data_IF_573893490008
#
_entry.id   IF_573893490008
#
_cell.length_a   1.000
_cell.length_b   1.000
_cell.length_c   1.000
_cell.angle_alpha   90.00
_cell.angle_beta   90.00
_cell.angle_gamma   90.00
#
_symmetry.space_group_name_H-M   'P 1'
#
loop_
_entity.id
_entity.type
_entity.pdbx_description
1 polymer ?
#
# COMPACT_ATOMS: atom_id res chain seq x y z
N UNK A 1 -8.32 4.63 -4.95
CA UNK A 1 -8.20 3.72 -4.37
C UNK A 1 -6.70 3.30 -3.69
N UNK A 2 -5.93 2.98 -2.39
CA UNK A 2 -4.87 2.40 -2.17
C UNK A 2 -4.62 1.12 -1.63
N UNK A 3 -3.56 0.62 -1.94
CA UNK A 3 -3.30 -0.69 -2.20
C UNK A 3 -2.00 -0.81 -1.35
N UNK A 4 -2.17 -1.49 -0.16
CA UNK A 4 -0.91 -1.95 0.84
C UNK A 4 -0.36 -3.74 0.49
N UNK A 5 0.71 -3.94 -0.12
CA UNK A 5 1.27 -5.24 0.08
C UNK A 5 2.48 -5.43 0.75
N UNK A 6 2.33 -6.00 1.65
CA UNK A 6 3.20 -6.53 2.82
C UNK A 6 3.95 -7.94 2.62
N UNK A 7 4.85 -8.46 1.50
CA UNK A 7 5.38 -9.45 1.57
C UNK A 7 7.13 -9.68 2.02
N UNK A 8 7.35 -10.79 1.75
CA UNK A 8 8.72 -11.30 2.31
C UNK A 8 9.62 -10.76 1.90
N UNK A 9 9.34 -10.08 0.85
CA UNK A 9 10.31 -8.93 0.08
C UNK A 9 10.53 -7.75 0.44
N UNK A 10 9.45 -6.57 1.65
CA UNK A 10 9.31 -5.84 1.94
C UNK A 10 7.70 -4.82 1.36
N UNK A 11 7.92 -4.27 1.95
CA UNK A 11 6.33 -3.13 1.30
C UNK A 11 5.95 -2.43 0.53
N UNK A 12 5.01 -2.39 0.07
CA UNK A 12 4.93 -1.84 -1.00
C UNK A 12 3.40 -0.88 -0.87
N UNK A 13 3.41 0.60 -1.42
CA UNK A 13 2.08 1.33 -1.64
C UNK A 13 1.71 1.85 -2.38
N UNK A 14 0.51 1.61 -3.19
CA UNK A 14 -0.19 2.19 -4.59
C UNK A 14 -1.48 3.02 -4.23
N UNK A 15 -1.63 3.96 -4.97
CA UNK A 15 -2.57 5.16 -4.96
C UNK A 15 -2.49 5.37 -6.49
N UNK A 16 -3.96 4.90 -6.90
CA UNK A 16 -4.87 4.86 -8.34
C UNK A 16 -5.92 5.52 -8.06
N UNK A 17 -6.35 6.67 -9.29
CA UNK A 17 -7.33 7.34 -9.35
C UNK A 17 -8.38 6.07 -9.45
N UNK A 18 -9.66 6.21 -8.94
CA UNK A 18 -10.86 5.55 -9.34
C UNK A 18 -11.31 6.23 -10.57
N UNK A 19 -11.76 5.73 -11.38
CA UNK A 19 -12.40 6.65 -12.82
C UNK A 19 -11.50 6.84 -13.97
N UNK A 20 -10.09 6.29 -13.56
CA UNK A 20 -9.14 6.15 -15.35
C UNK A 20 -10.11 4.94 -16.34
N UNK A 21 -11.29 5.32 -16.94
CA UNK A 21 -11.23 4.37 -18.00
C UNK A 21 -10.62 3.68 -18.86
N UNK A 22 -11.01 2.26 -19.14
CA UNK A 22 -10.30 1.31 -19.67
C UNK A 22 -9.88 1.71 -21.15
N UNK A 23 -10.16 3.04 -21.40
CA UNK A 23 -10.57 3.58 -23.01
C UNK A 23 -9.36 5.00 -23.21
N UNK A 24 -8.73 5.42 -22.19
CA UNK A 24 -7.29 6.42 -22.05
C UNK A 24 -6.30 5.52 -21.47
N UNK A 25 -5.45 6.16 -21.70
CA UNK A 25 -4.32 5.70 -21.38
C UNK A 25 -4.63 5.88 -19.64
N UNK A 26 -4.58 4.32 -18.99
CA UNK A 26 -4.45 4.11 -18.03
C UNK A 26 -3.25 4.97 -16.84
N UNK A 27 -3.93 5.98 -16.41
CA UNK A 27 -2.98 6.47 -15.49
C UNK A 27 -1.95 5.68 -14.42
N UNK A 28 -0.69 5.62 -14.78
CA UNK A 28 0.19 4.76 -14.06
C UNK A 28 -0.01 4.91 -12.59
N UNK A 29 -0.19 3.98 -11.66
CA UNK A 29 -0.41 4.07 -10.38
C UNK A 29 0.69 4.45 -9.62
N UNK A 30 0.75 5.96 -8.67
CA UNK A 30 1.91 6.52 -7.78
C UNK A 30 2.41 5.38 -6.85
N UNK A 31 3.23 4.97 -6.82
CA UNK A 31 3.95 3.70 -6.31
C UNK A 31 5.04 4.38 -4.98
N UNK A 32 4.80 3.73 -4.28
CA UNK A 32 6.09 3.99 -2.68
C UNK A 32 6.96 2.22 -2.17
N UNK A 33 7.51 2.12 -2.54
CA UNK A 33 8.58 0.60 -1.88
C UNK A 33 9.47 0.92 -1.13
N UNK A 34 9.32 -0.04 0.10
CA UNK A 34 10.53 -0.19 0.56
C UNK A 34 11.27 -1.88 0.99
N UNK A 35 12.52 -2.34 0.60
CA UNK A 35 13.17 -3.94 0.68
C UNK A 35 13.30 -3.98 2.14
N UNK A 36 12.43 -3.66 2.72
CA UNK A 36 12.34 -3.88 4.37
C UNK A 36 11.00 -4.68 4.51
N UNK A 37 11.42 -5.83 5.31
CA UNK A 37 10.00 -6.90 5.35
C UNK A 37 9.38 -6.19 6.26
N UNK A 38 8.29 -6.21 6.50
CA UNK A 38 7.50 -6.32 8.29
C UNK A 38 7.82 -7.18 9.11
N UNK A 39 8.32 -6.60 10.25
CA UNK A 39 8.63 -7.34 11.53
C UNK A 39 7.64 -8.35 11.30
N UNK A 40 8.30 -9.88 12.04
CA UNK A 40 6.75 -10.65 12.19
C UNK A 40 7.75 -11.43 13.63
N UNK A 41 6.77 -11.78 14.74
CA UNK A 41 7.47 -12.64 15.80
C UNK A 41 6.51 -13.75 15.95
N UNK A 42 6.77 -14.35 16.97
CA UNK A 42 5.93 -14.93 17.80
C UNK A 42 3.80 -15.13 17.78
N UNK A 43 3.13 -13.47 17.77
CA UNK A 43 2.14 -13.06 17.47
C UNK A 43 2.02 -12.51 16.25
N UNK A 44 2.28 -12.69 15.61
CA UNK A 44 2.42 -12.36 13.85
C UNK A 44 3.16 -11.10 13.91
N UNK A 45 2.55 -10.23 12.55
CA UNK A 45 3.17 -9.35 11.92
C UNK A 45 3.21 -8.23 13.25
N UNK A 46 5.01 -7.19 12.99
CA UNK A 46 4.41 -5.97 13.99
C UNK A 46 3.38 -4.78 13.26
N UNK A 47 2.62 -5.06 13.81
CA UNK A 47 2.13 -3.33 12.86
C UNK A 47 1.96 -2.48 13.37
N UNK A 48 2.19 -2.06 14.73
CA UNK A 48 3.19 -0.91 14.60
C UNK A 48 4.52 -0.91 13.90
N UNK A 49 5.18 -1.08 13.44
CA UNK A 49 6.21 -0.80 12.75
C UNK A 49 5.66 -0.94 11.60
N UNK A 50 4.95 -1.69 10.91
CA UNK A 50 4.17 -1.91 9.41
C UNK A 50 3.77 -0.11 9.57
N UNK A 51 2.59 0.21 10.22
CA UNK A 51 2.07 1.29 10.39
C UNK A 51 2.96 2.82 10.43
N UNK A 52 4.01 2.46 10.66
CA UNK A 52 5.40 3.72 10.80
C UNK A 52 5.81 3.75 9.76
N UNK A 53 5.62 2.94 8.94
CA UNK A 53 6.41 2.74 7.39
C UNK A 53 5.21 3.48 6.25
N UNK A 54 3.97 2.85 6.23
CA UNK A 54 2.66 2.91 5.43
C UNK A 54 1.94 4.46 5.61
N UNK A 55 1.76 4.80 6.69
CA UNK A 55 1.53 6.01 6.98
C UNK A 55 1.86 6.87 6.41
N UNK A 56 3.22 7.57 6.47
CA UNK A 56 3.77 8.86 5.79
C UNK A 56 3.94 8.11 4.19
N UNK A 57 4.08 7.28 3.88
CA UNK A 57 4.07 6.94 2.46
C UNK A 57 2.79 6.96 1.51
N UNK A 58 1.63 6.56 2.28
CA UNK A 58 -0.11 6.85 2.03
C UNK A 58 -0.18 8.05 1.82
N UNK A 59 0.48 9.02 2.92
CA UNK A 59 0.06 10.47 2.91
C UNK A 59 0.49 11.32 1.79
N UNK A 60 2.14 10.88 1.54
CA UNK A 60 2.37 11.31 0.17
C UNK A 60 2.13 10.77 -1.18
N UNK A 61 1.72 9.73 -0.98
CA UNK A 61 1.21 9.43 -2.46
C UNK A 61 -0.61 9.91 -2.53
N UNK A 62 -1.06 10.39 -1.79
CA UNK A 62 -2.35 11.21 -1.93
C UNK A 62 -2.30 12.51 -1.77
N UNK A 63 -1.30 12.81 -1.00
CA UNK A 63 -0.97 14.51 -1.11
C UNK A 63 -0.46 14.51 -2.96
N UNK A 64 0.12 14.04 -3.77
CA UNK A 64 0.64 13.55 -5.01
C UNK A 64 -0.71 13.38 -6.37
N UNK A 65 -1.42 12.49 -5.97
CA UNK A 65 -2.54 12.11 -6.27
C UNK A 65 -3.74 13.48 -6.32
N UNK A 66 -3.25 14.62 -5.38
CA UNK A 66 -4.72 15.64 -5.39
C UNK A 66 -5.72 14.91 -4.33
N UNK A 67 -5.49 13.97 -3.72
CA UNK A 67 -6.52 13.44 -2.65
C UNK A 67 -6.34 13.20 -1.45
N UNK A 68 -7.67 14.15 -0.61
CA UNK A 68 -6.93 14.03 0.99
C UNK A 68 -7.48 12.70 1.32
N UNK A 69 -8.09 11.84 0.96
CA UNK A 69 -8.44 10.33 1.70
C UNK A 69 -8.66 9.47 0.49
N UNK A 70 -8.46 8.01 0.79
CA UNK A 70 -9.05 7.45 0.18
C UNK A 70 -10.45 7.07 -0.26
N UNK A 71 -11.13 6.13 -1.16
CA UNK A 71 -12.61 6.14 -1.17
C UNK A 71 -12.71 4.76 -0.40
N UNK A 72 -11.53 3.44 -0.85
CA UNK A 72 -11.22 2.35 -0.09
C UNK A 72 -9.77 2.03 -0.44
N UNK A 73 -9.45 1.11 0.63
CA UNK A 73 -8.06 0.69 1.19
C UNK A 73 -8.43 -0.46 1.01
N UNK A 74 -7.29 -1.63 0.58
CA UNK A 74 -6.86 -2.86 0.07
C UNK A 74 -6.07 -3.12 0.83
N UNK A 75 -5.42 -3.66 1.35
CA UNK A 75 -4.42 -4.18 2.76
C UNK A 75 -4.31 -5.92 2.24
N UNK A 76 -3.29 -5.97 1.50
CA UNK A 76 -2.50 -7.65 1.50
C UNK A 76 -1.37 -8.13 2.06
N UNK A 77 -1.51 -8.98 2.54
CA UNK A 77 0.12 -10.23 3.33
C UNK A 77 0.32 -11.03 2.63
N UNK A 78 1.34 -11.41 2.13
CA UNK A 78 1.79 -12.77 1.66
C UNK A 78 1.43 -13.91 2.45
N UNK A 79 1.20 -13.63 3.75
CA UNK A 79 1.22 -15.14 4.55
C UNK A 79 -0.21 -15.07 5.08
N UNK A 80 -1.32 -14.24 4.53
CA UNK A 80 -2.95 -14.46 4.67
C UNK A 80 -3.50 -15.65 3.76
N UNK A 81 -2.27 -16.15 2.35
CA UNK A 81 -2.60 -16.99 1.44
C UNK A 81 -2.49 -18.63 2.12
N UNK A 82 -1.66 -18.47 3.20
CA UNK A 82 -0.75 -19.37 4.15
C UNK A 82 -1.49 -19.95 5.22
N UNK A 83 -2.22 -19.16 5.84
CA UNK A 83 -3.31 -19.37 7.16
C UNK A 83 -4.67 -20.13 6.85
#
# INVERSE_FOLDING_TARGET
>A
MLGIDSGGSGVRVAVACAGAQLGGAAETPLTWASATPAGVGDRGIDAAGLLERVLPAAQELLRRAGARRPAAVCVGAAGMASL
#
